data_IF_861256530501
#
_entry.id   IF_861256530501
#
_cell.length_a   1.000
_cell.length_b   1.000
_cell.length_c   1.000
_cell.angle_alpha   90.00
_cell.angle_beta   90.00
_cell.angle_gamma   90.00
#
_symmetry.space_group_name_H-M   'P 1'
#
loop_
_entity.id
_entity.type
_entity.pdbx_description
1 polymer ?
#
# COMPACT_ATOMS: atom_id res chain seq x y z
N UNK A 1 -4.20 -1.43 10.98
CA UNK A 1 -4.30 -0.85 9.45
C UNK A 1 -3.26 0.18 8.41
N UNK A 2 -3.85 -0.15 7.24
CA UNK A 2 -2.48 0.34 5.99
C UNK A 2 -3.59 0.92 5.17
N UNK A 3 -2.54 2.77 5.12
CA UNK A 3 -3.08 3.46 4.24
C UNK A 3 -2.50 3.72 3.06
N UNK A 4 -3.26 4.21 2.26
CA UNK A 4 -2.27 4.43 0.78
C UNK A 4 -1.95 5.91 0.93
N UNK A 5 -0.72 6.03 1.07
CA UNK A 5 0.25 6.83 1.27
C UNK A 5 0.49 7.97 -0.01
N UNK A 6 0.32 7.20 -1.29
CA UNK A 6 0.57 7.53 -2.37
C UNK A 6 -0.11 6.49 -3.54
N UNK A 7 -0.56 6.60 -3.94
CA UNK A 7 -1.42 5.39 -5.33
C UNK A 7 -0.68 5.24 -6.63
N UNK A 8 -1.14 4.78 -7.35
CA UNK A 8 -0.91 4.96 -8.99
C UNK A 8 -1.02 6.68 -9.26
N UNK A 9 -1.79 7.50 -9.28
CA UNK A 9 -1.71 9.04 -9.59
C UNK A 9 -0.90 9.83 -9.00
N UNK A 10 -0.21 9.37 -8.10
CA UNK A 10 1.20 10.20 -7.82
C UNK A 10 0.86 11.18 -6.45
N UNK A 11 -0.55 11.16 -6.35
CA UNK A 11 -1.19 11.77 -5.24
C UNK A 11 -0.78 11.50 -3.87
N UNK A 12 0.28 12.16 -2.93
CA UNK A 12 0.49 11.91 -1.56
C UNK A 12 -0.67 12.29 -0.47
N UNK A 13 -0.84 11.31 0.28
CA UNK A 13 -1.82 11.25 1.55
C UNK A 13 -1.43 12.02 3.05
N UNK A 14 0.50 12.91 2.64
CA UNK A 14 1.03 13.13 3.59
C UNK A 14 1.55 14.30 3.37
N UNK A 15 1.90 15.23 3.86
CA UNK A 15 3.10 16.61 3.82
C UNK A 15 4.45 16.06 3.06
N UNK A 16 4.57 15.25 2.02
CA UNK A 16 5.93 14.95 1.51
C UNK A 16 6.70 16.41 0.89
N UNK A 17 7.81 17.02 1.25
CA UNK A 17 8.86 17.59 0.78
C UNK A 17 9.34 17.34 -0.64
N UNK A 18 8.97 16.61 -1.38
CA UNK A 18 9.13 16.25 -2.48
C UNK A 18 8.16 16.35 -3.51
N UNK A 19 7.55 16.70 -3.28
CA UNK A 19 6.07 17.11 -4.17
C UNK A 19 5.01 18.30 -4.16
N UNK A 20 4.59 19.15 -5.03
CA UNK A 20 3.70 20.02 -4.16
C UNK A 20 2.29 19.17 -4.51
N UNK A 21 2.09 18.58 -5.16
CA UNK A 21 1.12 17.12 -5.24
C UNK A 21 0.48 15.92 -4.13
N UNK A 22 0.25 16.87 -2.77
CA UNK A 22 -0.03 16.48 -1.82
C UNK A 22 -1.69 17.33 -1.11
N UNK A 23 -1.77 15.96 -0.27
CA UNK A 23 -3.07 16.48 0.88
C UNK A 23 -3.08 17.88 1.48
N UNK A 24 -1.77 17.94 1.97
CA UNK A 24 -1.37 20.06 2.16
C UNK A 24 -1.74 20.87 1.74
N UNK A 25 -0.86 20.37 0.30
CA UNK A 25 -0.61 21.84 -1.09
C UNK A 25 -2.41 22.05 -1.82
N UNK A 26 -2.51 20.99 -2.27
CA UNK A 26 -3.46 20.75 -3.31
C UNK A 26 -4.73 19.76 -3.01
N UNK A 27 -5.19 19.54 -1.55
CA UNK A 27 -5.90 18.78 -0.97
C UNK A 27 -6.83 19.56 0.06
N UNK A 28 -7.37 18.55 1.04
CA UNK A 28 -7.67 18.98 2.30
C UNK A 28 -7.07 19.57 3.36
N UNK A 29 -5.68 20.05 3.25
CA UNK A 29 -5.06 21.08 4.11
C UNK A 29 -4.71 20.40 5.35
N UNK A 30 -4.63 18.49 5.14
CA UNK A 30 -3.83 18.50 6.76
C UNK A 30 -3.35 17.04 6.96
N UNK A 31 -2.50 16.33 7.11
CA UNK A 31 -1.56 15.35 7.04
C UNK A 31 -2.26 14.33 7.57
N UNK A 32 -3.20 13.88 6.21
CA UNK A 32 -3.79 12.80 6.37
C UNK A 32 -2.96 11.36 7.16
N UNK A 33 -1.88 11.38 6.93
CA UNK A 33 -1.37 10.02 7.49
C UNK A 33 -1.21 10.08 8.44
N UNK A 34 -0.40 11.35 8.58
CA UNK A 34 -0.15 11.50 10.73
C UNK A 34 -1.67 11.58 11.37
N UNK A 35 -2.26 12.10 10.86
CA UNK A 35 -3.68 12.30 11.92
C UNK A 35 -4.21 11.03 12.32
N UNK A 36 -4.48 9.95 11.31
CA UNK A 36 -4.97 8.87 11.46
C UNK A 36 -3.56 7.75 11.59
N UNK A 37 -2.83 8.10 11.32
CA UNK A 37 -1.53 7.01 12.58
C UNK A 37 -1.84 7.21 13.99
N UNK A 38 -1.70 9.26 14.43
CA UNK A 38 -2.36 9.12 15.62
C UNK A 38 -3.13 8.18 16.34
N UNK A 39 -4.53 8.50 15.65
CA UNK A 39 -5.49 8.33 15.84
C UNK A 39 -5.82 6.61 16.23
N UNK A 40 -5.42 5.65 15.23
CA UNK A 40 -4.78 4.29 15.13
C UNK A 40 -4.08 3.96 16.07
N UNK A 41 -3.27 3.94 16.47
CA UNK A 41 -2.22 4.14 17.71
C UNK A 41 -2.65 4.52 18.53
N UNK A 42 -3.45 5.37 19.01
CA UNK A 42 -4.33 5.64 20.28
C UNK A 42 -5.26 5.03 20.84
N UNK A 43 -5.46 4.31 19.78
CA UNK A 43 -6.50 2.50 19.85
C UNK A 43 -6.02 1.35 20.08
N UNK A 44 -4.23 1.27 20.36
CA UNK A 44 -3.73 0.11 20.30
C UNK A 44 -3.33 -0.70 19.15
N UNK A 45 -3.75 -0.02 18.40
CA UNK A 45 -3.73 -0.83 16.66
C UNK A 45 -2.50 -0.28 16.27
N UNK A 46 -1.81 -1.02 15.05
CA UNK A 46 -0.59 -0.76 14.82
C UNK A 46 -1.22 -0.09 13.09
N UNK A 47 -0.07 0.94 12.72
CA UNK A 47 -0.64 1.66 11.32
C UNK A 47 0.45 1.21 10.83
N UNK A 48 0.53 0.99 9.31
CA UNK A 48 1.26 0.96 8.02
C UNK A 48 0.88 1.57 7.23
N UNK A 49 2.31 2.19 5.65
CA UNK A 49 1.83 2.72 5.09
C UNK A 49 1.88 1.87 3.40
N UNK A 50 1.05 1.75 2.92
CA UNK A 50 0.84 1.78 1.44
C UNK A 50 1.73 2.45 0.60
N UNK A 51 2.75 2.31 -0.40
CA UNK A 51 3.20 2.91 -1.05
C UNK A 51 3.08 2.49 -2.51
N UNK A 52 2.51 3.17 -3.89
CA UNK A 52 2.95 2.93 -5.01
C UNK A 52 4.27 3.35 -5.53
N UNK A 53 5.23 1.79 -5.36
CA UNK A 53 6.92 1.90 -5.41
C UNK A 53 7.16 2.23 -7.21
N UNK A 54 6.81 1.35 -8.07
CA UNK A 54 7.30 1.89 -9.64
C UNK A 54 6.16 2.51 -10.34
N UNK A 55 4.78 2.35 -9.66
CA UNK A 55 3.63 3.27 -10.80
C UNK A 55 3.35 5.08 -10.30
N UNK A 56 4.15 5.90 -11.17
CA UNK A 56 3.01 7.06 -10.69
C UNK A 56 3.13 7.48 -12.00
N UNK A 57 1.68 8.45 -12.09
CA UNK A 57 1.02 8.52 -13.24
C UNK A 57 1.51 10.08 -13.52
N UNK A 58 2.19 11.05 -12.60
CA UNK A 58 2.81 12.21 -13.00
C UNK A 58 4.13 12.31 -13.25
N UNK A 59 4.49 10.96 -13.76
CA UNK A 59 5.93 10.70 -14.63
C UNK A 59 5.89 9.83 -15.25
N UNK A 60 5.09 8.75 -15.54
CA UNK A 60 4.64 8.23 -17.06
C UNK A 60 3.51 7.83 -17.14
N UNK A 61 2.83 8.54 -18.07
CA UNK A 61 1.28 8.31 -18.19
C UNK A 61 0.32 7.47 -19.41
N UNK A 62 1.39 6.87 -19.72
CA UNK A 62 1.22 5.53 -20.69
C UNK A 62 -0.06 4.76 -20.01
N UNK A 63 -1.33 4.89 -20.85
CA UNK A 63 -2.51 3.79 -20.06
C UNK A 63 -1.73 2.24 -20.03
N UNK A 64 -2.60 1.32 -19.31
CA UNK A 64 -1.90 0.15 -19.26
C UNK A 64 -3.15 -0.56 -19.52
N UNK A 65 -2.91 -1.46 -20.40
CA UNK A 65 -3.99 -2.25 -21.00
C UNK A 65 -4.12 -3.80 -21.09
N UNK A 66 -2.77 -4.23 -20.39
CA UNK A 66 -2.13 -5.56 -20.14
C UNK A 66 -1.06 -5.35 -19.13
N UNK A 67 -0.83 -6.89 -18.55
CA UNK A 67 0.18 -7.04 -16.85
C UNK A 67 1.51 -6.64 -17.39
N UNK A 68 2.24 -7.12 -18.20
CA UNK A 68 3.47 -6.53 -18.95
C UNK A 68 3.40 -4.84 -19.29
N UNK A 69 2.89 -4.37 -18.84
CA UNK A 69 2.91 -2.28 -19.10
C UNK A 69 2.80 -2.22 -17.59
N UNK A 70 2.47 -2.98 -16.37
CA UNK A 70 2.65 -2.38 -15.37
C UNK A 70 4.15 -2.37 -15.14
N UNK A 71 5.48 -3.04 -16.47
CA UNK A 71 6.66 -2.49 -15.88
C UNK A 71 7.60 -2.02 -16.91
N UNK A 72 6.43 -1.97 -18.51
CA UNK A 72 7.41 -1.15 -19.58
C UNK A 72 6.39 0.28 -19.55
N UNK A 73 5.46 0.37 -18.96
CA UNK A 73 4.94 1.52 -19.23
C UNK A 73 5.19 2.24 -17.46
N UNK A 74 5.99 1.66 -17.18
CA UNK A 74 6.08 2.18 -15.49
C UNK A 74 7.06 3.53 -15.58
N UNK A 75 7.61 3.95 -14.35
CA UNK A 75 8.41 4.91 -13.80
C UNK A 75 10.18 4.17 -13.64
N UNK A 76 10.69 4.04 -14.98
CA UNK A 76 12.51 3.51 -15.00
C UNK A 76 13.34 4.64 -14.22
N UNK A 77 13.13 5.75 -15.01
CA UNK A 77 14.28 6.79 -14.59
C UNK A 77 15.08 6.52 -13.00
N UNK A 78 16.30 7.14 -12.95
CA UNK A 78 16.92 7.47 -11.96
C UNK A 78 16.45 8.34 -10.93
N UNK A 79 15.54 9.58 -11.53
CA UNK A 79 15.10 10.33 -11.01
C UNK A 79 13.61 10.05 -10.06
N UNK A 80 13.42 9.39 -10.83
CA UNK A 80 12.04 8.37 -9.98
C UNK A 80 12.14 7.68 -8.87
N UNK A 81 13.50 6.80 -9.29
CA UNK A 81 13.55 6.05 -8.00
C UNK A 81 14.43 6.22 -7.51
N UNK A 82 15.26 7.73 -7.37
CA UNK A 82 15.43 8.76 -6.48
C UNK A 82 14.55 9.25 -5.34
N UNK A 83 13.39 9.70 -6.09
CA UNK A 83 11.98 10.37 -5.83
C UNK A 83 11.15 9.22 -4.69
N UNK A 84 10.99 8.10 -5.09
CA UNK A 84 10.16 6.88 -4.44
C UNK A 84 10.74 6.56 -3.21
N UNK A 85 12.37 5.97 -3.22
CA UNK A 85 13.42 6.02 -2.27
C UNK A 85 12.94 7.23 -1.42
N UNK A 86 13.88 8.22 -1.11
CA UNK A 86 13.57 9.22 -0.50
C UNK A 86 11.67 9.99 -0.04
N UNK A 87 10.77 9.48 -0.75
CA UNK A 87 9.34 9.26 -0.27
C UNK A 87 9.27 8.83 0.83
N UNK A 88 10.00 6.88 0.54
CA UNK A 88 9.68 5.49 1.70
C UNK A 88 10.78 6.19 2.90
N UNK A 89 11.90 6.62 2.49
CA UNK A 89 12.62 7.29 3.70
C UNK A 89 11.41 8.45 4.15
N UNK A 90 10.87 9.40 3.80
CA UNK A 90 10.36 10.21 4.96
C UNK A 90 9.10 9.39 5.51
N UNK A 91 8.44 8.81 4.66
CA UNK A 91 7.92 8.39 5.52
C UNK A 91 8.54 7.32 6.87
N UNK A 92 9.24 6.56 6.46
CA UNK A 92 10.06 5.62 7.80
C UNK A 92 10.10 6.27 8.57
N UNK A 93 10.42 8.27 8.55
CA UNK A 93 11.12 8.67 9.16
C UNK A 93 10.15 9.55 10.61
N UNK A 94 9.25 9.94 9.49
CA UNK A 94 7.81 10.80 9.85
C UNK A 94 7.35 9.93 10.86
N UNK A 95 6.48 8.77 10.61
CA UNK A 95 5.72 7.88 10.95
C UNK A 95 6.00 7.14 11.46
N UNK A 96 7.11 6.23 11.11
CA UNK A 96 7.56 5.25 11.72
C UNK A 96 6.47 3.98 11.49
N UNK A 97 6.38 3.33 10.46
CA UNK A 97 4.92 2.42 10.02
C UNK A 97 5.18 1.14 10.45
N UNK A 98 4.03 0.37 10.60
CA UNK A 98 4.83 -0.88 11.57
C UNK A 98 4.74 -2.13 10.42
N UNK A 99 3.95 -1.25 8.82
CA UNK A 99 4.26 -2.14 8.00
C UNK A 99 4.78 -1.65 6.61
N UNK A 100 5.29 -1.79 6.06
CA UNK A 100 5.71 -0.85 4.75
C UNK A 100 4.96 -2.17 3.54
N UNK A 101 3.87 -1.38 2.84
CA UNK A 101 3.13 -2.68 1.92
C UNK A 101 3.80 -1.25 0.32
N UNK A 102 4.75 -2.00 0.00
CA UNK A 102 4.79 -1.59 -1.62
C UNK A 102 3.49 -2.29 -2.66
N UNK A 103 3.70 -1.90 -3.84
CA UNK A 103 2.97 -2.04 -4.93
C UNK A 103 3.51 -2.37 -6.36
N UNK A 104 3.00 -3.07 -7.44
CA UNK A 104 3.54 -3.46 -8.58
C UNK A 104 4.84 -4.27 -8.17
N UNK A 105 5.91 -3.69 -8.18
CA UNK A 105 7.20 -3.56 -8.07
C UNK A 105 7.88 -2.10 -7.51
N UNK A 106 9.40 -2.30 -7.87
CA UNK A 106 10.22 -1.01 -7.28
C UNK A 106 11.15 -0.58 -8.62
N UNK A 107 11.39 0.82 -9.25
CA UNK A 107 11.75 1.12 -10.34
C UNK A 107 13.13 0.43 -10.10
N UNK A 108 13.73 -0.51 -11.35
CA UNK A 108 14.95 -1.06 -11.34
C UNK A 108 16.16 -0.36 -11.44
N UNK A 109 16.11 1.05 -12.01
CA UNK A 109 17.62 1.98 -10.87
C UNK A 109 17.61 2.35 -9.93
N UNK A 110 16.93 1.70 -8.63
CA UNK A 110 17.13 2.14 -7.94
C UNK A 110 16.88 0.86 -6.71
N UNK A 111 16.91 -0.60 -7.38
CA UNK A 111 16.69 -1.87 -6.67
C UNK A 111 18.14 -2.09 -6.13
N UNK A 112 19.13 -1.23 -5.85
CA UNK A 112 20.40 -1.44 -5.19
C UNK A 112 20.62 -1.07 -4.25
N UNK A 113 19.47 0.00 -4.12
CA UNK A 113 19.24 0.88 -2.86
C UNK A 113 18.19 -0.08 -1.79
N UNK A 114 17.51 -0.91 -2.22
CA UNK A 114 16.83 -1.32 -1.04
C UNK A 114 17.56 -2.34 0.14
N UNK A 115 18.25 -2.63 -0.11
CA UNK A 115 19.44 -3.15 1.12
C UNK A 115 19.32 -1.98 2.12
N UNK A 116 19.26 -0.69 1.90
CA UNK A 116 20.18 -0.13 2.34
C UNK A 116 18.36 1.12 2.97
N UNK A 117 17.60 0.87 2.26
CA UNK A 117 16.51 1.29 2.54
C UNK A 117 15.86 -0.02 4.01
N UNK A 118 15.60 -0.89 3.96
CA UNK A 118 15.72 -1.65 4.63
C UNK A 118 16.13 -1.71 5.91
N UNK A 119 17.93 -2.37 5.72
CA UNK A 119 18.36 -1.75 6.67
C UNK A 119 18.30 -0.58 7.26
N UNK A 120 17.76 1.12 6.99
CA UNK A 120 16.93 1.75 7.66
C UNK A 120 15.68 1.38 8.15
N UNK A 121 15.24 0.89 7.34
CA UNK A 121 13.61 0.87 8.03
C UNK A 121 13.71 -0.18 9.15
N UNK A 122 14.04 -1.01 9.19
CA UNK A 122 14.49 -2.26 10.79
C UNK A 122 15.35 -1.35 11.44
N UNK A 123 16.21 -0.76 11.00
CA UNK A 123 17.13 0.19 12.48
C UNK A 123 16.22 0.78 13.41
N UNK A 124 15.31 1.54 12.07
CA UNK A 124 14.77 3.01 12.94
C UNK A 124 12.88 1.66 13.11
N UNK A 125 12.55 0.93 12.87
CA UNK A 125 11.55 0.11 13.47
C UNK A 125 11.64 -1.18 13.47
N UNK A 126 12.09 -1.98 14.42
CA UNK A 126 12.41 -3.60 14.66
C UNK A 126 11.73 -4.32 14.52
N UNK A 127 10.24 -3.90 14.60
CA UNK A 127 9.22 -4.84 14.90
C UNK A 127 8.36 -4.23 13.35
N UNK A 128 8.56 -3.85 12.73
CA UNK A 128 8.30 -3.88 11.13
C UNK A 128 8.54 -4.40 10.33
N UNK A 129 7.56 -5.20 9.37
CA UNK A 129 7.51 -6.08 8.42
C UNK A 129 7.45 -5.15 6.70
N UNK A 130 7.77 -5.95 5.92
CA UNK A 130 7.92 -5.72 4.59
C UNK A 130 6.55 -6.84 3.30
N UNK A 131 6.28 -6.03 2.54
CA UNK A 131 5.41 -7.49 1.86
C UNK A 131 6.58 -7.80 0.83
N UNK A 132 5.83 -8.42 -0.50
CA UNK A 132 6.77 -9.12 -0.93
C UNK A 132 6.30 -8.66 -2.68
N UNK A 133 6.38 -7.11 -2.82
CA UNK A 133 5.96 -6.51 -4.09
C UNK A 133 7.70 -5.46 -4.73
N UNK A 134 8.27 -5.51 -3.60
CA UNK A 134 9.77 -5.31 -3.86
C UNK A 134 10.48 -5.92 -4.86
N UNK A 135 9.90 -6.11 -6.04
CA UNK A 135 10.40 -7.18 -7.15
C UNK A 135 10.72 -8.91 -6.75
N UNK A 136 10.10 -8.64 -5.56
CA UNK A 136 10.18 -10.12 -4.66
C UNK A 136 11.95 -9.95 -4.51
N UNK A 137 12.47 -9.33 -3.87
CA UNK A 137 14.10 -9.40 -3.69
C UNK A 137 13.82 -9.62 -2.08
N UNK A 138 13.13 -9.02 -1.37
CA UNK A 138 13.27 -9.23 -0.07
C UNK A 138 11.37 -8.93 0.60
N UNK A 139 11.27 -9.96 1.11
CA UNK A 139 9.78 -10.32 2.41
C UNK A 139 9.79 -10.38 3.51
N UNK A 140 9.17 -10.01 4.23
CA UNK A 140 8.70 -10.31 5.39
C UNK A 140 7.58 -11.56 5.49
N UNK A 141 6.73 -11.07 4.77
CA UNK A 141 5.36 -12.13 4.33
C UNK A 141 4.98 -12.02 2.72
N UNK A 142 4.42 -13.00 2.24
CA UNK A 142 4.00 -12.83 0.94
C UNK A 142 2.67 -12.38 0.75
N UNK A 143 2.30 -11.57 -0.71
CA UNK A 143 0.67 -11.06 -0.58
C UNK A 143 -0.06 -11.85 -2.03
N UNK A 144 -1.39 -12.14 -0.87
CA UNK A 144 -2.27 -12.77 -2.36
C UNK A 144 -3.71 -11.79 -2.26
N UNK A 145 -4.20 -11.33 -3.47
CA UNK A 145 -4.57 -10.45 -4.16
C UNK A 145 -6.08 -10.93 -4.51
N UNK A 146 -7.41 -10.93 -4.30
CA UNK A 146 -8.60 -11.93 -4.68
C UNK A 146 -8.43 -12.84 -4.70
N UNK A 147 -8.01 -13.24 -6.53
CA UNK A 147 -7.66 -15.08 -6.81
C UNK A 147 -6.35 -15.20 -7.01
N UNK A 148 -5.42 -14.15 -7.25
CA UNK A 148 -3.75 -14.32 -7.67
C UNK A 148 -2.94 -14.56 -6.34
N UNK A 149 -2.25 -15.21 -6.63
CA UNK A 149 -1.41 -15.58 -5.57
C UNK A 149 -1.32 -16.88 -4.85
N UNK A 150 -0.40 -17.16 -4.01
CA UNK A 150 -1.21 -18.36 -3.36
C UNK A 150 -0.72 -18.48 -1.69
N UNK A 151 -1.76 -18.61 -0.97
CA UNK A 151 -1.94 -19.50 -0.02
C UNK A 151 -0.39 -20.57 0.83
N UNK A 152 0.11 -20.26 1.59
CA UNK A 152 1.58 -21.25 2.09
C UNK A 152 0.81 -21.46 4.14
N UNK A 153 1.25 -22.59 4.27
CA UNK A 153 1.42 -22.96 6.00
C UNK A 153 2.81 -22.91 6.05
N UNK A 154 3.76 -22.81 5.46
CA UNK A 154 5.28 -22.71 5.59
C UNK A 154 6.01 -21.18 5.61
N UNK A 155 5.58 -20.17 5.25
CA UNK A 155 5.68 -19.02 5.20
C UNK A 155 4.37 -18.08 5.21
N UNK A 156 4.70 -16.98 6.16
CA UNK A 156 3.71 -15.96 6.19
C UNK A 156 3.11 -15.52 5.14
N UNK A 157 1.86 -14.93 4.78
CA UNK A 157 1.19 -14.15 3.91
C UNK A 157 0.12 -13.68 4.29
N UNK A 158 -0.40 -12.78 3.31
CA UNK A 158 -1.41 -12.02 3.60
C UNK A 158 -2.72 -11.59 2.48
N UNK A 159 -3.85 -12.01 2.48
CA UNK A 159 -4.85 -12.06 1.91
C UNK A 159 -5.34 -10.32 1.75
N UNK A 160 -5.66 -9.62 0.75
CA UNK A 160 -5.83 -8.65 0.59
C UNK A 160 -7.29 -8.30 -0.70
N UNK A 161 -8.01 -7.60 -0.48
CA UNK A 161 -8.98 -7.47 -1.30
C UNK A 161 -9.68 -6.63 -0.56
N UNK A 162 -10.80 -6.06 -1.69
CA UNK A 162 -12.19 -4.85 -1.20
C UNK A 162 -13.09 -5.70 -0.32
N UNK A 163 -14.04 -4.78 0.24
CA UNK A 163 -15.20 -5.28 0.45
C UNK A 163 -16.35 -5.59 -0.89
N UNK A 164 -15.93 -4.79 -1.96
CA UNK A 164 -16.72 -4.82 -3.51
C UNK A 164 -15.61 -5.81 -4.13
N UNK A 165 -15.73 -5.61 -5.49
CA UNK A 165 -15.16 -5.35 -6.07
C UNK A 165 -13.39 -4.20 -6.17
N UNK A 166 -13.93 -3.24 -6.12
CA UNK A 166 -12.82 -2.34 -6.24
C UNK A 166 -12.34 -1.69 -5.05
N UNK A 167 -10.81 -1.73 -4.70
CA UNK A 167 -10.58 -0.81 -3.74
C UNK A 167 -10.61 0.70 -3.22
N UNK A 168 -10.79 1.47 -3.95
CA UNK A 168 -11.12 2.70 -4.09
C UNK A 168 -12.71 2.52 -4.34
N UNK A 169 -13.28 3.57 -3.59
CA UNK A 169 -14.68 3.83 -3.13
C UNK A 169 -15.48 3.93 -4.82
N UNK A 170 -16.16 3.42 -5.43
CA UNK A 170 -17.36 2.75 -6.48
C UNK A 170 -18.33 3.38 -5.91
N UNK A 171 -18.86 4.39 -6.47
CA UNK A 171 -20.42 4.84 -6.36
C UNK A 171 -21.39 3.77 -7.21
N UNK A 172 -20.93 2.88 -8.21
CA UNK A 172 -21.91 2.20 -9.10
C UNK A 172 -21.96 0.64 -8.27
N UNK A 173 -20.94 0.26 -7.86
CA UNK A 173 -21.27 -1.03 -6.43
C UNK A 173 -22.51 -0.68 -5.74
N UNK A 174 -23.51 -1.80 -5.62
CA UNK A 174 -24.17 -1.94 -4.50
C UNK A 174 -24.11 -3.34 -3.34
N UNK A 175 -24.73 -3.61 -2.61
CA UNK A 175 -24.60 -4.73 -1.72
C UNK A 175 -24.50 -6.27 -2.42
N UNK A 176 -25.08 -5.66 -3.70
CA UNK A 176 -25.17 -7.87 -4.68
C UNK A 176 -23.19 -7.48 -4.77
N UNK A 177 -22.43 -6.73 -5.40
CA UNK A 177 -21.30 -6.47 -4.98
C UNK A 177 -20.74 -6.76 -3.70
N UNK A 178 -20.92 -6.54 -2.90
CA UNK A 178 -20.10 -6.27 -1.34
C UNK A 178 -20.20 -8.23 -1.16
N UNK A 179 -19.25 -8.80 -0.56
CA UNK A 179 -18.83 -10.06 0.01
C UNK A 179 -19.96 -9.85 1.37
N UNK A 180 -20.78 -10.91 1.60
CA UNK A 180 -21.67 -10.87 2.53
C UNK A 180 -21.17 -11.04 3.90
N UNK A 181 -21.28 -11.04 4.91
CA UNK A 181 -20.81 -11.20 6.10
C UNK A 181 -20.63 -12.46 6.54
N UNK A 182 -21.66 -13.48 6.19
CA UNK A 182 -20.87 -14.73 6.20
C UNK A 182 -19.42 -15.10 5.22
N UNK A 183 -19.50 -15.17 4.06
CA UNK A 183 -18.31 -15.31 3.08
C UNK A 183 -16.73 -14.66 3.50
N UNK A 184 -17.62 -13.11 4.55
CA UNK A 184 -15.90 -12.60 4.84
C UNK A 184 -15.80 -13.51 6.02
N UNK A 185 -16.44 -14.01 6.95
CA UNK A 185 -16.31 -14.90 8.09
C UNK A 185 -15.50 -16.20 7.93
N UNK A 186 -16.14 -16.96 6.63
CA UNK A 186 -15.39 -18.04 6.14
C UNK A 186 -14.28 -17.63 5.34
N UNK A 187 -13.61 -16.58 4.76
CA UNK A 187 -13.04 -15.82 4.25
C UNK A 187 -11.29 -15.92 5.32
N UNK A 188 -11.94 -15.26 6.61
CA UNK A 188 -11.28 -14.60 7.70
C UNK A 188 -10.94 -15.95 8.15
N UNK A 189 -11.73 -17.43 8.40
CA UNK A 189 -11.63 -18.54 8.58
C UNK A 189 -10.47 -19.04 8.25
N UNK A 190 -10.76 -19.23 7.04
CA UNK A 190 -9.58 -20.03 5.50
C UNK A 190 -8.65 -19.21 5.75
N UNK A 191 -8.48 -18.25 5.74
CA UNK A 191 -6.78 -17.64 5.56
C UNK A 191 -6.40 -17.71 6.71
N UNK A 192 -6.73 -17.92 8.16
CA UNK A 192 -5.85 -17.84 9.07
C UNK A 192 -5.51 -19.47 9.49
N UNK A 193 -6.71 -20.08 8.96
CA UNK A 193 -6.33 -22.02 8.78
C UNK A 193 -5.42 -22.35 8.01
N UNK A 194 -5.21 -21.35 7.08
CA UNK A 194 -3.68 -21.58 6.02
C UNK A 194 -2.94 -20.93 6.40
N UNK A 195 -2.42 -20.14 8.04
CA UNK A 195 -0.91 -19.59 8.30
C UNK A 195 -1.21 -17.77 7.83
N UNK A 196 -2.15 -17.47 7.31
CA UNK A 196 -2.33 -16.14 6.59
C UNK A 196 -2.66 -14.81 7.70
N UNK A 197 -3.04 -14.07 7.16
CA UNK A 197 -3.41 -12.44 7.73
C UNK A 197 -4.75 -12.16 6.68
N UNK A 198 -5.62 -11.56 6.90
CA UNK A 198 -6.87 -11.10 6.38
C UNK A 198 -6.47 -9.23 6.34
N UNK A 199 -5.88 -8.96 5.04
CA UNK A 199 -6.19 -7.32 4.79
C UNK A 199 -7.55 -6.55 4.20
N UNK A 200 -8.75 -6.40 4.83
CA UNK A 200 -9.79 -6.65 4.29
C UNK A 200 -9.64 -4.80 3.89
N UNK A 201 -9.89 -4.07 2.99
CA UNK A 201 -9.52 -2.47 2.29
C UNK A 201 -11.27 -2.26 2.39
N UNK A 202 -11.63 -1.05 2.78
CA UNK A 202 -12.55 -0.07 2.77
C UNK A 202 -12.11 0.92 2.07
N UNK A 203 -12.59 1.50 0.47
CA UNK A 203 -12.52 2.52 0.20
C UNK A 203 -14.09 3.59 0.85
N UNK A 204 -13.09 5.04 1.77
CA UNK A 204 -14.10 6.16 1.67
C UNK A 204 -14.40 6.65 0.39
N UNK A 205 -15.46 7.44 0.79
CA UNK A 205 -15.57 8.64 0.03
C UNK A 205 -14.99 9.84 0.24
N UNK A 206 -14.38 10.45 -1.40
CA UNK A 206 -14.31 11.94 -0.93
C UNK A 206 -14.38 12.59 0.25
N UNK A 207 -15.50 12.58 0.78
CA UNK A 207 -15.86 13.87 2.35
C UNK A 207 -15.18 12.92 3.46
N UNK A 208 -14.58 11.86 3.15
CA UNK A 208 -13.69 10.99 4.11
C UNK A 208 -14.96 9.84 4.48
N UNK A 209 -16.27 10.24 4.57
CA UNK A 209 -17.00 9.23 5.00
C UNK A 209 -17.07 7.86 4.61
N UNK A 210 -17.19 6.77 5.67
CA UNK A 210 -17.29 5.10 5.04
C UNK A 210 -18.60 4.75 4.66
N UNK A 211 -18.93 4.22 3.35
CA UNK A 211 -20.14 3.89 3.06
C UNK A 211 -20.77 3.24 4.13
N UNK A 212 -22.22 3.21 4.21
CA UNK A 212 -23.09 2.53 5.25
C UNK A 212 -23.00 1.11 4.41
#
# INVERSE_FOLDING_TARGET
MVLTTKHHDGFCLYPSKYTDFNCTQAGPQRDLMGELTDNVREKGLKMGAYYSGIIDWTYSSAPIFTESQNFSNACPTYEYADYAYKQVVELIDKYKPDVLWNDIGWPKAGEHMLPHLFAHYYNNVPHGVVDDRWNKLWCDFTSKEYKHGVASRDKKWEMCRGMGLSFGYNKVEDESHLISVKDLISLLVETVADNGNLLLNIGPKADGTIPQ
#
